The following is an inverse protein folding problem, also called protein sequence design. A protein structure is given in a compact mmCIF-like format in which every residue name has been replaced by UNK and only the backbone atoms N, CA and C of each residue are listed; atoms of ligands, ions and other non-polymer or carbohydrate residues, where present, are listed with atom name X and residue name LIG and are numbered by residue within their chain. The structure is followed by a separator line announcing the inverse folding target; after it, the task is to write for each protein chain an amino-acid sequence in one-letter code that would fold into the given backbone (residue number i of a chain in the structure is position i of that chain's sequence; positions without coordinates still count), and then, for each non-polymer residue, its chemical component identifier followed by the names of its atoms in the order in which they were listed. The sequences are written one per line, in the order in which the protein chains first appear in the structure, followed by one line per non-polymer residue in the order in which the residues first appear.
data_IF_321829869020
#
_entry.id   IF_321829869020
#
_cell.length_a   1.000
_cell.length_b   1.000
_cell.length_c   1.000
_cell.angle_alpha   90.00
_cell.angle_beta   90.00
_cell.angle_gamma   90.00
#
_symmetry.space_group_name_H-M   'P 1'
#
loop_
_entity.id
_entity.type
_entity.pdbx_description
1 polymer ?
#
# COMPACT_ATOMS: atom_id res chain seq x y z
N UNK A 1 -4.84 13.77 23.65
CA UNK A 1 -5.41 13.64 22.41
C UNK A 1 -4.62 13.02 21.44
N UNK A 2 -5.34 11.79 21.24
CA UNK A 2 -4.90 10.94 20.45
C UNK A 2 -5.00 11.88 18.95
N UNK A 3 -3.97 11.60 18.48
CA UNK A 3 -3.49 11.74 16.94
C UNK A 3 -4.36 10.56 16.33
N UNK A 4 -5.65 10.50 15.68
CA UNK A 4 -6.17 9.44 14.91
C UNK A 4 -5.19 9.16 13.80
N UNK A 5 -5.26 7.65 13.94
CA UNK A 5 -4.16 6.99 12.61
C UNK A 5 -4.79 6.85 11.58
N UNK A 6 -5.88 8.12 11.07
CA UNK A 6 -6.61 7.88 10.07
C UNK A 6 -6.64 8.10 8.81
N UNK A 7 -5.38 9.12 8.90
CA UNK A 7 -4.91 9.52 7.41
C UNK A 7 -4.66 8.85 6.63
N UNK A 8 -5.27 7.69 5.90
CA UNK A 8 -5.73 7.31 5.25
C UNK A 8 -6.65 5.98 5.30
N UNK A 9 -8.09 6.68 5.19
CA UNK A 9 -8.98 5.05 4.54
C UNK A 9 -9.04 4.88 3.36
N UNK A 10 -8.41 3.79 3.07
CA UNK A 10 -8.03 3.70 1.32
C UNK A 10 -9.56 2.38 1.56
N UNK A 11 -11.16 3.04 1.41
CA UNK A 11 -11.61 1.57 1.23
C UNK A 11 -11.15 0.94 0.03
N UNK A 12 -10.49 -0.75 0.06
CA UNK A 12 -10.80 -1.51 -0.77
C UNK A 12 -11.96 -2.21 -1.33
N UNK A 13 -12.63 -2.31 -2.45
CA UNK A 13 -14.16 -2.68 -2.65
C UNK A 13 -14.20 -3.52 -4.30
N UNK A 14 -13.58 -4.89 -4.37
CA UNK A 14 -13.69 -5.40 -5.69
C UNK A 14 -12.46 -4.79 -6.37
N UNK A 15 -11.25 -4.93 -5.86
CA UNK A 15 -9.83 -4.32 -6.20
C UNK A 15 -9.95 -2.78 -6.96
N UNK A 16 -10.89 -2.39 -6.57
CA UNK A 16 -11.13 -0.81 -6.66
C UNK A 16 -10.61 0.06 -4.82
N UNK A 17 -9.93 1.20 -5.18
CA UNK A 17 -9.38 2.04 -4.05
C UNK A 17 -10.80 3.14 -3.95
N UNK A 18 -11.85 2.98 -3.30
CA UNK A 18 -12.13 4.56 -2.89
C UNK A 18 -11.58 5.40 -2.03
N UNK A 19 -11.42 6.72 -2.50
CA UNK A 19 -11.36 7.75 -1.52
C UNK A 19 -12.11 8.46 -0.93
N UNK A 20 -12.71 9.04 0.00
CA UNK A 20 -13.63 9.64 0.95
C UNK A 20 -13.94 10.87 -0.22
N UNK A 21 -15.07 11.40 -0.55
CA UNK A 21 -15.53 12.68 -1.44
C UNK A 21 -14.81 13.86 -0.96
N UNK A 22 -14.63 14.02 0.55
CA UNK A 22 -13.20 14.80 0.97
C UNK A 22 -11.81 14.97 0.90
N UNK A 23 -11.09 14.13 0.32
CA UNK A 23 -10.15 13.59 0.31
C UNK A 23 -9.81 14.28 -1.06
N UNK A 24 -8.85 15.52 -1.46
CA UNK A 24 -8.14 15.82 -2.84
C UNK A 24 -6.75 15.17 -3.10
N UNK A 25 -7.27 14.51 -3.79
CA UNK A 25 -5.88 13.57 -4.43
C UNK A 25 -4.32 14.62 -5.06
N UNK A 26 -5.16 15.80 -5.40
CA UNK A 26 -4.34 16.91 -6.10
C UNK A 26 -3.45 17.47 -5.15
N UNK A 27 -4.07 17.73 -3.86
CA UNK A 27 -3.63 18.68 -3.03
C UNK A 27 -2.27 17.59 -1.78
N UNK A 28 -2.96 16.10 -2.15
CA UNK A 28 -1.78 15.42 -0.97
C UNK A 28 -0.73 15.38 -1.54
N UNK A 29 0.71 15.74 -0.59
CA UNK A 29 1.88 15.39 -0.44
C UNK A 29 2.29 14.14 -1.28
N UNK A 30 1.68 13.64 -1.62
CA UNK A 30 2.13 11.61 -1.91
C UNK A 30 1.11 11.43 -3.03
N UNK A 31 0.53 12.12 -3.88
CA UNK A 31 -0.80 12.50 -5.18
C UNK A 31 0.46 11.80 -6.35
N UNK A 32 -0.10 10.81 -6.45
CA UNK A 32 0.20 9.62 -7.82
C UNK A 32 0.05 9.98 -8.93
N UNK A 33 0.03 10.42 -10.43
CA UNK A 33 -0.58 11.08 -11.14
C UNK A 33 -0.74 9.45 -11.98
N UNK A 34 -0.54 8.84 -12.01
CA UNK A 34 -0.72 7.39 -12.69
C UNK A 34 -1.53 6.26 -11.40
N UNK A 35 -2.62 6.23 -12.15
CA UNK A 35 -3.18 5.54 -11.21
C UNK A 35 -3.05 4.17 -11.40
N UNK A 36 -2.71 3.54 -12.96
CA UNK A 36 -2.24 2.09 -13.33
C UNK A 36 -1.16 1.54 -12.11
N UNK A 37 -0.28 2.37 -11.81
CA UNK A 37 0.75 2.17 -10.93
C UNK A 37 0.40 1.85 -9.22
N UNK A 38 -0.34 2.19 -8.68
CA UNK A 38 -1.71 2.42 -7.63
C UNK A 38 -1.19 1.00 -7.08
N UNK A 39 -1.49 0.12 -8.28
CA UNK A 39 -1.61 -1.32 -8.25
C UNK A 39 -0.33 -2.19 -7.71
N UNK A 40 0.35 -1.11 -7.75
CA UNK A 40 1.92 -2.13 -7.29
C UNK A 40 2.07 -0.92 -6.33
N UNK A 41 2.41 -0.02 -6.09
CA UNK A 41 2.75 0.82 -5.05
C UNK A 41 2.38 1.52 -3.82
N UNK A 42 1.19 0.98 -3.80
CA UNK A 42 -0.04 1.05 -2.83
C UNK A 42 -0.97 -0.12 -2.38
N UNK A 43 -1.35 -0.87 -3.30
CA UNK A 43 -2.03 -2.26 -3.33
C UNK A 43 -1.32 -3.50 -2.99
N UNK A 44 -0.29 -3.49 -3.28
CA UNK A 44 0.32 -4.65 -3.98
C UNK A 44 0.85 -5.09 -2.05
N UNK A 45 0.56 -6.36 -1.73
CA UNK A 45 0.93 -6.67 0.04
C UNK A 45 2.11 -7.88 -0.01
N UNK A 46 3.03 -8.11 -1.21
CA UNK A 46 4.03 -8.49 -0.78
C UNK A 46 5.51 -8.10 -2.10
N UNK A 47 6.30 -7.89 -2.21
CA UNK A 47 7.52 -7.47 -3.30
C UNK A 47 8.82 -8.26 -3.15
N UNK A 48 9.85 -7.66 -3.24
CA UNK A 48 11.04 -7.92 -3.44
C UNK A 48 11.53 -6.98 -2.99
N UNK A 49 12.97 -7.34 -2.18
CA UNK A 49 13.97 -6.78 -1.30
C UNK A 49 15.20 -6.89 -2.51
N UNK A 50 15.88 -6.32 -3.51
CA UNK A 50 17.10 -6.30 -3.51
C UNK A 50 18.38 -6.36 -2.57
N UNK A 51 19.00 -7.09 -2.25
CA UNK A 51 20.20 -7.23 -1.72
C UNK A 51 21.83 -7.89 -2.30
N UNK A 52 22.50 -7.22 -1.79
CA UNK A 52 23.74 -8.07 -2.05
C UNK A 52 25.00 -6.60 -2.92
N UNK A 53 25.50 -6.92 -4.13
CA UNK A 53 26.03 -6.08 -4.64
C UNK A 53 25.42 -5.72 -6.20
N UNK A 54 26.13 -4.51 -6.80
CA UNK A 54 25.73 -4.35 -8.10
C UNK A 54 26.36 -5.96 -9.24
N UNK A 55 27.74 -6.41 -8.78
CA UNK A 55 27.59 -7.39 -9.56
C UNK A 55 26.97 -9.17 -9.02
N UNK A 56 26.49 -9.17 -7.82
CA UNK A 56 25.96 -9.80 -7.35
C UNK A 56 24.36 -9.69 -6.36
N UNK A 57 23.91 -9.47 -7.35
CA UNK A 57 22.17 -9.02 -6.85
C UNK A 57 21.26 -10.11 -6.38
N UNK A 58 20.74 -10.71 -4.86
CA UNK A 58 19.97 -11.19 -4.40
C UNK A 58 18.80 -10.51 -4.17
N UNK A 59 18.14 -11.58 -4.34
CA UNK A 59 16.26 -11.21 -4.18
C UNK A 59 15.68 -11.86 -3.18
N UNK A 60 14.81 -11.04 -2.26
CA UNK A 60 14.22 -11.71 -1.02
C UNK A 60 13.08 -11.11 -1.21
N UNK A 61 11.91 -12.61 -0.85
CA UNK A 61 10.51 -11.94 -1.01
C UNK A 61 10.34 -11.15 0.15
N UNK A 62 9.80 -9.96 0.42
CA UNK A 62 8.80 -9.61 1.52
C UNK A 62 7.12 -9.70 1.77
N UNK A 63 6.86 -9.48 2.65
CA UNK A 63 5.48 -9.78 2.41
C UNK A 63 5.19 -8.11 3.46
N UNK A 64 4.32 -7.26 3.09
CA UNK A 64 4.33 -5.81 3.92
C UNK A 64 3.59 -5.64 4.88
N UNK A 65 2.33 -6.95 4.80
CA UNK A 65 1.51 -7.19 5.79
C UNK A 65 0.55 -5.61 6.38
N UNK A 66 0.25 -4.86 5.35
CA UNK A 66 -0.51 -3.82 5.40
C UNK A 66 -2.11 -4.00 5.40
N UNK A 67 -2.07 -5.53 4.96
CA UNK A 67 -3.55 -6.08 5.19
C UNK A 67 -3.83 -7.37 5.75
N UNK A 68 -3.08 -7.50 6.70
CA UNK A 68 -3.50 -8.28 7.79
C UNK A 68 -3.98 -7.81 9.00
N UNK A 69 -4.82 -8.92 9.51
CA UNK A 69 -5.38 -8.60 10.51
C UNK A 69 -4.79 -9.07 12.17
N UNK A 70 -5.55 -8.90 13.30
CA UNK A 70 -4.48 -8.88 14.05
C UNK A 70 -4.26 -10.40 14.31
N UNK A 71 -5.38 -11.19 13.85
CA UNK A 71 -5.59 -13.06 14.45
C UNK A 71 -4.79 -13.64 13.06
N UNK A 72 -3.77 -12.69 11.68
CA UNK A 72 -3.13 -13.40 11.15
C UNK A 72 -3.72 -13.29 9.47
N UNK A 73 -5.08 -13.27 9.86
CA UNK A 73 -5.83 -13.42 8.26
C UNK A 73 -5.79 -11.94 7.35
N UNK A 74 -5.73 -12.26 6.13
CA UNK A 74 -6.13 -11.22 5.15
C UNK A 74 -7.37 -10.86 5.65
N UNK A 75 -7.28 -9.38 5.66
CA UNK A 75 -8.73 -8.48 5.53
C UNK A 75 -9.47 -8.04 4.77
N UNK A 76 -9.36 -9.02 3.66
CA UNK A 76 -9.75 -9.45 2.39
C UNK A 76 -10.13 -10.68 1.45
N UNK A 77 -11.40 -11.18 2.27
CA UNK A 77 -11.42 -12.57 1.67
C UNK A 77 -12.67 -12.10 0.85
#
# INVERSE_FOLDING_TARGET
MTVLIDTLFMLRQNGSIFFPAFFNWEDAAVYFPDTAKLAEYVLNDSGCMFTGTDRQIGAIPWFYGQVIDASGGRLVG
#
